data_IF_619993610687
#
_entry.id   IF_619993610687
#
_cell.length_a   1.000
_cell.length_b   1.000
_cell.length_c   1.000
_cell.angle_alpha   90.00
_cell.angle_beta   90.00
_cell.angle_gamma   90.00
#
_symmetry.space_group_name_H-M   'P 1'
#
loop_
_entity.id
_entity.type
_entity.pdbx_description
1 polymer ?
#
# COMPACT_ATOMS: atom_id res chain seq x y z
N UNK A 1 6.43 29.35 -25.67
CA UNK A 1 6.40 28.69 -24.62
C UNK A 1 4.91 27.76 -24.70
N UNK A 2 5.10 26.70 -24.74
CA UNK A 2 3.97 25.75 -24.71
C UNK A 2 3.11 25.94 -23.31
N UNK A 3 1.68 26.32 -23.58
CA UNK A 3 0.91 26.44 -22.19
C UNK A 3 -0.05 25.13 -21.83
N UNK A 4 -0.08 24.57 -21.40
CA UNK A 4 -1.19 23.66 -20.65
C UNK A 4 -2.00 23.95 -19.72
N UNK A 5 -3.30 23.80 -19.96
CA UNK A 5 -4.45 24.06 -19.10
C UNK A 5 -4.35 22.72 -18.75
N UNK A 6 -4.53 22.51 -17.12
CA UNK A 6 -4.86 21.10 -16.49
C UNK A 6 -5.61 21.60 -14.99
N UNK A 7 -6.32 20.80 -14.55
CA UNK A 7 -6.98 20.88 -13.64
C UNK A 7 -6.20 20.42 -12.04
N UNK A 8 -5.54 19.36 -12.36
CA UNK A 8 -4.81 18.84 -11.43
C UNK A 8 -3.40 18.69 -11.88
N UNK A 9 -2.34 19.26 -11.17
CA UNK A 9 -0.88 18.92 -11.21
C UNK A 9 -0.68 18.50 -10.50
N UNK A 10 0.37 17.23 -10.24
CA UNK A 10 0.61 16.10 -9.56
C UNK A 10 2.51 16.29 -9.29
N UNK A 11 3.09 16.11 -8.32
CA UNK A 11 4.35 16.15 -8.71
C UNK A 11 5.45 15.25 -8.25
N UNK A 12 5.59 14.44 -8.60
CA UNK A 12 6.42 12.87 -8.68
C UNK A 12 4.93 11.54 -9.25
N UNK A 13 6.03 10.85 -10.02
CA UNK A 13 5.43 9.87 -10.11
C UNK A 13 5.33 8.64 -9.30
N UNK A 14 5.45 8.38 -8.21
CA UNK A 14 5.36 7.05 -6.87
C UNK A 14 4.27 7.11 -6.83
N UNK A 15 4.04 5.89 -6.32
CA UNK A 15 2.12 5.33 -6.22
C UNK A 15 1.36 6.21 -5.32
N UNK A 16 1.88 7.12 -5.11
CA UNK A 16 0.99 8.08 -4.27
C UNK A 16 0.39 9.07 -5.44
N UNK A 17 1.67 9.74 -6.09
CA UNK A 17 1.17 10.57 -7.20
C UNK A 17 0.66 9.91 -8.16
N UNK A 18 0.83 9.02 -8.44
CA UNK A 18 0.13 8.29 -9.54
C UNK A 18 -1.68 7.81 -9.12
N UNK A 19 -1.03 6.84 -7.99
CA UNK A 19 -2.75 6.77 -7.14
C UNK A 19 -4.07 8.11 -7.35
N UNK A 20 -3.10 9.48 -7.26
CA UNK A 20 -3.74 10.94 -6.89
C UNK A 20 -3.94 11.06 -8.40
N UNK A 21 -3.28 10.76 -9.33
CA UNK A 21 -3.66 11.61 -10.46
C UNK A 21 -4.05 10.60 -11.21
N UNK A 22 -4.51 9.39 -11.41
CA UNK A 22 -5.96 8.24 -11.45
C UNK A 22 -6.90 8.26 -11.26
N UNK A 23 -6.76 8.57 -9.86
CA UNK A 23 -8.35 8.97 -9.06
C UNK A 23 -8.62 10.13 -9.59
N UNK A 24 -8.00 11.23 -9.72
CA UNK A 24 -8.51 12.47 -10.44
C UNK A 24 -8.72 12.31 -11.39
N UNK A 25 -8.13 11.83 -12.72
CA UNK A 25 -8.86 11.63 -13.75
C UNK A 25 -9.90 10.67 -14.01
N UNK A 26 -9.90 9.54 -13.12
CA UNK A 26 -11.48 8.76 -13.16
C UNK A 26 -12.48 9.95 -12.79
N UNK A 27 -12.39 10.67 -11.95
CA UNK A 27 -13.52 11.91 -11.96
C UNK A 27 -13.66 13.26 -12.82
N UNK A 28 -13.13 13.05 -14.10
CA UNK A 28 -12.63 13.53 -14.94
C UNK A 28 -11.72 14.80 -14.99
N UNK A 29 -11.37 15.22 -14.44
CA UNK A 29 -10.20 15.93 -14.11
C UNK A 29 -8.81 15.70 -15.37
N UNK A 30 -8.77 17.29 -16.11
CA UNK A 30 -7.21 17.55 -17.15
C UNK A 30 -6.17 16.98 -16.08
N UNK A 31 -5.27 16.38 -16.00
CA UNK A 31 -4.25 15.84 -14.78
C UNK A 31 -2.77 16.09 -16.04
N UNK A 32 -1.71 16.69 -14.76
CA UNK A 32 -0.65 16.30 -15.87
C UNK A 32 0.43 16.13 -14.18
N UNK A 33 1.18 15.04 -14.63
CA UNK A 33 2.69 14.39 -13.61
C UNK A 33 3.10 14.96 -14.25
N UNK A 34 4.45 16.06 -13.22
CA UNK A 34 5.33 16.33 -13.21
C UNK A 34 6.25 15.00 -12.08
N UNK A 35 7.38 14.80 -13.09
CA UNK A 35 8.21 13.96 -12.50
C UNK A 35 9.67 14.57 -13.04
N UNK A 36 10.69 14.51 -11.87
CA UNK A 36 12.31 14.81 -11.84
C UNK A 36 13.27 14.05 -12.93
N UNK A 37 13.11 12.35 -12.52
CA UNK A 37 13.68 11.56 -12.80
C UNK A 37 13.54 11.66 -14.40
N UNK A 38 14.99 10.60 -14.72
CA UNK A 38 14.53 11.04 -16.44
C UNK A 38 13.56 9.20 -16.51
N UNK A 39 12.93 9.21 -17.68
CA UNK A 39 12.22 8.10 -18.43
C UNK A 39 12.52 6.47 -17.14
N UNK A 40 13.43 6.21 -17.49
CA UNK A 40 14.52 5.27 -17.48
C UNK A 40 14.35 4.77 -15.48
N UNK A 41 14.24 5.96 -14.66
CA UNK A 41 14.70 6.25 -13.33
C UNK A 41 13.47 6.46 -12.62
N UNK A 42 12.35 7.11 -13.48
CA UNK A 42 11.17 7.81 -12.91
C UNK A 42 10.29 6.22 -11.77
N UNK A 43 9.41 7.02 -10.89
CA UNK A 43 8.57 6.08 -9.61
C UNK A 43 9.38 6.17 -8.50
N UNK A 44 10.25 6.71 -8.45
CA UNK A 44 10.66 6.74 -7.11
C UNK A 44 11.48 5.50 -6.62
N UNK A 45 10.81 5.57 -4.70
CA UNK A 45 11.17 4.75 -3.92
C UNK A 45 9.96 3.23 -4.26
N UNK A 46 9.22 3.37 -5.09
CA UNK A 46 7.95 2.78 -5.92
C UNK A 46 8.47 1.83 -6.38
N UNK A 47 9.54 2.09 -8.06
CA UNK A 47 10.15 1.54 -8.70
C UNK A 47 11.32 0.53 -8.23
N UNK A 48 11.66 0.56 -6.40
CA UNK A 48 12.50 -0.47 -5.74
C UNK A 48 11.64 -1.63 -5.07
N UNK A 49 10.50 -1.20 -4.46
CA UNK A 49 10.09 -1.93 -3.67
C UNK A 49 9.61 -3.27 -4.20
N UNK A 50 8.97 -4.52 -3.63
CA UNK A 50 8.75 -5.84 -3.74
C UNK A 50 6.87 -5.31 -3.53
N UNK A 51 6.89 -4.51 -2.55
CA UNK A 51 5.05 -4.35 -2.47
C UNK A 51 4.40 -5.51 -2.14
N UNK A 52 4.82 -6.25 -0.95
CA UNK A 52 3.85 -7.74 -0.61
C UNK A 52 2.63 -6.43 0.13
N UNK A 53 1.38 -7.52 -0.26
CA UNK A 53 0.40 -7.57 0.73
C UNK A 53 -0.49 -9.02 1.51
N UNK A 54 -0.50 -8.79 3.04
CA UNK A 54 -0.82 -9.79 3.59
C UNK A 54 -2.41 -10.13 2.96
N UNK A 55 -2.48 -11.01 1.65
CA UNK A 55 -4.02 -11.45 1.65
C UNK A 55 -4.19 -13.41 1.62
N UNK A 56 -5.22 -13.36 1.68
CA UNK A 56 -5.34 -14.55 1.94
C UNK A 56 -6.18 -15.26 0.38
N UNK A 57 -7.02 -14.35 -0.24
CA UNK A 57 -7.56 -13.90 -1.37
C UNK A 57 -7.39 -12.71 -1.87
N UNK A 58 -8.11 -12.51 -3.20
CA UNK A 58 -7.87 -11.53 -3.51
C UNK A 58 -9.43 -9.89 -3.29
N UNK A 59 -9.74 -11.32 -2.45
CA UNK A 59 -11.21 -10.66 -1.49
C UNK A 59 -10.97 -10.16 -0.22
N UNK A 60 -10.23 -10.87 0.37
CA UNK A 60 -9.91 -11.08 1.71
C UNK A 60 -8.21 -11.00 2.07
N UNK A 61 -8.27 -10.27 3.27
CA UNK A 61 -7.03 -10.03 3.78
C UNK A 61 -6.42 -11.56 4.49
N UNK A 62 -5.29 -11.60 5.04
CA UNK A 62 -5.36 -13.12 5.63
C UNK A 62 -6.01 -13.27 6.92
N UNK A 63 -6.03 -14.12 7.55
CA UNK A 63 -7.25 -14.62 9.17
C UNK A 63 -6.23 -14.00 10.19
N UNK A 64 -5.03 -13.86 9.92
CA UNK A 64 -4.09 -13.80 11.25
C UNK A 64 -3.34 -12.72 10.81
N UNK A 65 -3.81 -11.22 10.06
CA UNK A 65 -3.32 -10.00 9.51
C UNK A 65 -3.26 -9.22 10.61
N UNK A 66 -4.04 -9.32 11.03
CA UNK A 66 -4.09 -8.23 13.13
C UNK A 66 -3.02 -8.95 13.88
N UNK A 67 -3.10 -10.26 13.93
CA UNK A 67 -1.83 -10.88 15.04
C UNK A 67 -0.42 -10.55 14.25
N UNK A 68 -0.22 -10.81 12.62
CA UNK A 68 1.12 -10.98 12.47
C UNK A 68 1.45 -9.32 12.64
N UNK A 69 0.37 -8.48 12.54
CA UNK A 69 0.88 -6.97 12.30
C UNK A 69 1.78 -6.35 13.40
N UNK A 70 0.83 -6.83 14.35
CA UNK A 70 1.01 -6.70 15.81
C UNK A 70 2.38 -7.15 15.78
N UNK A 71 2.57 -8.78 15.70
CA UNK A 71 3.73 -9.29 15.97
C UNK A 71 4.73 -8.70 15.29
N UNK A 72 4.76 -8.12 14.39
CA UNK A 72 6.36 -7.48 12.86
C UNK A 72 6.30 -5.59 13.59
N UNK A 73 5.48 -4.86 14.15
CA UNK A 73 5.28 -3.86 14.61
C UNK A 73 6.23 -3.47 15.02
N UNK A 74 7.26 -3.92 15.60
CA UNK A 74 8.73 -3.75 16.35
C UNK A 74 9.29 -4.44 17.16
N UNK A 75 9.11 -5.71 17.10
CA UNK A 75 9.95 -6.42 18.06
C UNK A 75 9.34 -6.96 19.74
N UNK A 76 8.11 -6.49 19.76
CA UNK A 76 8.03 -6.83 21.17
C UNK A 76 7.91 -7.85 21.86
N UNK A 77 8.29 -8.53 22.58
CA UNK A 77 7.78 -9.91 23.18
C UNK A 77 7.01 -10.05 23.23
N UNK A 78 5.83 -9.33 23.97
CA UNK A 78 4.75 -9.33 24.69
C UNK A 78 3.60 -9.63 23.98
N UNK A 79 2.64 -10.59 23.43
CA UNK A 79 1.43 -10.42 22.71
C UNK A 79 0.85 -10.06 23.25
N UNK A 80 0.50 -9.63 24.78
CA UNK A 80 -0.54 -9.11 25.04
C UNK A 80 -0.43 -7.54 25.23
N UNK A 81 0.38 -6.72 25.06
CA UNK A 81 0.90 -5.73 24.39
C UNK A 81 0.09 -5.57 23.62
N UNK A 82 0.39 -6.12 22.13
CA UNK A 82 0.27 -6.38 20.96
C UNK A 82 -1.60 -6.56 21.08
N UNK A 83 -2.16 -7.45 21.51
CA UNK A 83 -3.65 -7.41 21.35
C UNK A 83 -4.04 -6.22 21.87
N UNK A 84 -3.10 -5.70 23.14
CA UNK A 84 -3.97 -4.08 23.75
C UNK A 84 -3.57 -3.22 22.22
N UNK A 85 -2.83 -3.45 21.83
CA UNK A 85 -2.45 -2.06 20.73
C UNK A 85 -3.32 -2.11 19.52
N UNK A 86 -4.20 -3.47 19.21
CA UNK A 86 -5.36 -3.36 18.23
C UNK A 86 -6.84 -3.64 18.76
N UNK A 87 -6.93 -2.85 20.15
CA UNK A 87 -8.03 -2.53 20.99
C UNK A 87 -8.81 -0.92 20.46
N UNK A 88 -9.62 -0.95 20.37
CA UNK A 88 -10.29 0.41 20.90
C UNK A 88 -9.31 1.30 21.85
N UNK A 89 -8.91 2.60 20.97
CA UNK A 89 -7.71 3.67 21.88
C UNK A 89 -8.68 3.84 23.30
N UNK A 90 -9.81 3.87 23.23
CA UNK A 90 -10.63 4.35 24.41
C UNK A 90 -10.26 3.15 25.75
N UNK A 91 -10.31 1.74 25.13
CA UNK A 91 -9.84 0.58 25.61
C UNK A 91 -8.42 0.00 26.09
N UNK A 92 -7.37 1.15 25.29
CA UNK A 92 -5.93 0.99 25.39
C UNK A 92 -5.27 1.20 26.67
N UNK A 93 -4.33 0.74 27.94
CA UNK A 93 -3.77 0.99 28.40
C UNK A 93 -3.46 2.32 28.18
N UNK A 94 -2.69 3.46 29.69
CA UNK A 94 -2.42 4.41 29.13
C UNK A 94 -0.94 4.68 28.80
N UNK A 95 -0.17 3.30 28.85
CA UNK A 95 1.07 3.38 28.58
C UNK A 95 1.29 3.12 26.82
N UNK A 96 -0.17 1.98 26.41
CA UNK A 96 0.01 1.96 24.87
C UNK A 96 -0.34 3.01 24.06
N UNK A 97 -1.21 4.15 24.88
CA UNK A 97 -1.61 5.22 24.25
C UNK A 97 -0.51 5.95 24.38
N UNK A 98 0.27 6.25 24.74
CA UNK A 98 1.01 7.02 25.21
C UNK A 98 1.98 7.02 24.01
N UNK A 99 2.43 5.33 23.77
CA UNK A 99 3.78 5.04 22.54
C UNK A 99 3.48 5.41 21.21
N UNK A 100 2.01 5.31 20.74
CA UNK A 100 1.75 5.45 19.54
C UNK A 100 2.36 4.38 18.60
N UNK A 101 2.05 3.36 18.68
CA UNK A 101 2.57 2.05 18.33
C UNK A 101 1.88 1.56 17.06
N UNK A 102 0.95 1.51 17.39
CA UNK A 102 -0.34 1.41 16.58
C UNK A 102 -1.07 1.93 16.34
N UNK A 103 -1.80 2.78 15.22
CA UNK A 103 -3.40 3.54 15.57
C UNK A 103 -4.50 2.00 14.91
N UNK A 104 -5.18 1.41 15.71
CA UNK A 104 -6.18 0.25 15.46
C UNK A 104 -6.64 0.92 14.10
N UNK A 105 -7.37 2.19 14.06
CA UNK A 105 -8.54 2.51 12.85
C UNK A 105 -7.71 2.61 11.51
N UNK A 106 -6.65 2.90 11.58
CA UNK A 106 -5.60 2.82 10.02
C UNK A 106 -5.51 0.73 9.95
N UNK A 107 -5.36 0.15 10.85
CA UNK A 107 -5.12 -0.90 11.00
C UNK A 107 -6.17 -1.53 10.15
N UNK A 108 -7.48 -1.38 10.52
CA UNK A 108 -9.03 -1.97 10.50
C UNK A 108 -9.27 -1.21 9.09
N UNK A 109 -8.90 -0.13 8.36
CA UNK A 109 -8.98 0.61 7.11
C UNK A 109 -8.05 0.22 6.39
N UNK A 110 -6.84 -0.16 6.57
CA UNK A 110 -5.60 -1.02 5.85
C UNK A 110 -6.31 -2.25 5.38
N UNK A 111 -7.28 -3.29 6.33
CA UNK A 111 -7.56 -4.40 6.30
C UNK A 111 -9.21 -4.30 5.46
N UNK A 112 -9.88 -3.33 5.62
CA UNK A 112 -11.28 -2.99 4.60
C UNK A 112 -10.66 -2.78 3.16
N UNK A 113 -9.32 -1.54 3.38
CA UNK A 113 -9.35 -1.07 2.02
C UNK A 113 -8.19 -1.87 0.63
N UNK A 114 -7.40 -2.57 1.69
CA UNK A 114 -6.48 -3.83 0.81
C UNK A 114 -7.01 -4.40 -0.15
N UNK A 115 -8.50 -4.85 -0.50
CA UNK A 115 -8.89 -5.80 -1.58
C UNK A 115 -9.79 -5.06 -2.73
N UNK A 116 -10.10 -3.56 -2.21
CA UNK A 116 -10.43 -2.60 -3.02
C UNK A 116 -9.71 -1.96 -4.00
N UNK A 117 -8.57 -1.56 -3.42
CA UNK A 117 -7.05 -1.21 -4.13
C UNK A 117 -6.33 -1.83 -4.71
N UNK A 118 -6.45 -3.51 -4.87
CA UNK A 118 -5.58 -4.54 -5.22
C UNK A 118 -6.48 -4.45 -6.54
N UNK A 119 -7.82 -4.86 -6.93
CA UNK A 119 -8.56 -4.78 -7.54
C UNK A 119 -8.87 -3.44 -8.48
N UNK A 120 -8.92 -2.39 -7.54
CA UNK A 120 -7.97 -1.14 -8.81
C UNK A 120 -7.31 -1.24 -9.44
N UNK A 121 -5.93 -1.47 -9.14
CA UNK A 121 -4.51 -1.73 -9.71
C UNK A 121 -4.88 -2.96 -10.33
N UNK A 122 -5.88 -4.03 -10.62
CA UNK A 122 -5.41 -5.04 -11.09
C UNK A 122 -6.75 -4.38 -13.02
N UNK A 123 -7.55 -3.55 -12.51
CA UNK A 123 -8.06 -2.81 -13.53
C UNK A 123 -7.41 -1.90 -14.22
N UNK A 124 -6.40 -1.47 -13.69
CA UNK A 124 -5.51 -0.95 -14.57
C UNK A 124 -4.29 -1.86 -15.17
N UNK A 125 -4.48 -3.05 -15.22
CA UNK A 125 -3.48 -3.96 -16.06
C UNK A 125 -2.44 -4.34 -14.87
N UNK A 126 -2.37 -4.04 -13.56
CA UNK A 126 -1.44 -4.65 -12.80
C UNK A 126 -1.95 -6.23 -12.91
N UNK A 127 -0.78 -6.79 -12.61
CA UNK A 127 -0.70 -8.23 -12.23
C UNK A 127 -0.64 -8.87 -11.08
N UNK A 128 -1.26 -9.50 -10.32
CA UNK A 128 -0.73 -9.96 -8.60
C UNK A 128 -0.97 -11.47 -8.81
N UNK A 129 0.19 -12.14 -7.59
CA UNK A 129 0.16 -13.47 -8.25
C UNK A 129 0.69 -13.63 -6.47
N UNK A 130 0.55 -14.53 -5.63
CA UNK A 130 0.98 -15.39 -4.42
C UNK A 130 2.40 -15.72 -4.75
N UNK A 131 3.15 -14.44 -3.79
CA UNK A 131 5.07 -15.15 -4.25
C UNK A 131 5.61 -15.85 -3.43
N UNK A 132 6.41 -16.82 -3.58
CA UNK A 132 6.89 -17.59 -2.54
C UNK A 132 8.34 -16.77 -1.93
N UNK A 133 7.90 -17.08 -0.31
CA UNK A 133 9.30 -16.00 0.16
C UNK A 133 9.99 -16.94 0.68
N UNK A 134 11.21 -17.41 -0.55
CA UNK A 134 12.17 -18.39 0.35
C UNK A 134 13.00 -18.40 1.73
N UNK A 135 13.31 -17.06 1.96
CA UNK A 135 13.76 -16.71 3.50
C UNK A 135 13.10 -16.34 4.51
N UNK A 136 11.71 -16.36 4.39
CA UNK A 136 10.62 -16.49 5.52
C UNK A 136 10.36 -17.91 5.98
N UNK A 137 10.87 -18.73 7.38
CA UNK A 137 10.58 -19.94 7.66
C UNK A 137 8.77 -20.01 7.99
N UNK A 138 8.24 -19.46 7.79
CA UNK A 138 6.67 -19.12 8.57
C UNK A 138 5.97 -18.53 6.93
N UNK A 139 5.48 -19.30 6.06
CA UNK A 139 4.32 -19.02 4.89
C UNK A 139 3.25 -17.78 5.37
N UNK A 140 3.93 -16.88 4.83
CA UNK A 140 2.01 -16.23 5.36
C UNK A 140 1.86 -16.02 3.39
N UNK A 141 0.78 -15.55 3.55
CA UNK A 141 -0.06 -15.66 1.97
C UNK A 141 0.58 -14.21 2.21
N UNK A 142 1.25 -13.81 1.26
CA UNK A 142 1.51 -12.62 0.58
C UNK A 142 1.56 -12.42 -1.46
N UNK A 143 0.51 -11.62 -1.37
CA UNK A 143 0.27 -11.10 -2.77
C UNK A 143 1.14 -9.83 -2.69
N UNK A 144 1.93 -10.36 -3.89
CA UNK A 144 2.32 -9.12 -4.64
C UNK A 144 2.34 -8.70 -6.59
N UNK A 145 2.50 -7.54 -6.92
CA UNK A 145 2.57 -6.91 -8.32
C UNK A 145 3.84 -8.38 -9.08
N UNK A 146 3.48 -9.18 -10.10
CA UNK A 146 4.33 -9.67 -10.65
C UNK A 146 5.32 -8.25 -11.36
N UNK A 147 6.49 -8.25 -10.81
CA UNK A 147 7.51 -7.39 -11.53
C UNK A 147 7.67 -6.41 -10.57
N UNK A 148 7.08 -6.62 -9.66
CA UNK A 148 7.52 -5.63 -8.06
C UNK A 148 6.92 -3.84 -7.93
N UNK A 149 7.23 -3.03 -8.04
CA UNK A 149 7.14 -2.22 -7.80
C UNK A 149 7.04 -1.06 -9.45
N UNK A 150 7.69 -1.55 -9.98
CA UNK A 150 8.05 -1.00 -11.33
C UNK A 150 6.95 -1.47 -12.00
N UNK A 151 6.56 -2.60 -11.68
CA UNK A 151 4.92 -2.24 -12.77
C UNK A 151 3.78 -2.27 -12.46
N UNK A 152 3.87 -1.56 -11.16
CA UNK A 152 2.59 -0.77 -10.67
C UNK A 152 3.09 0.45 -11.52
N UNK A 153 4.21 1.09 -10.93
CA UNK A 153 4.77 2.51 -11.85
C UNK A 153 4.25 2.15 -13.53
N UNK A 154 5.00 1.24 -14.23
CA UNK A 154 4.30 1.14 -15.81
C UNK A 154 2.92 0.86 -16.05
N UNK A 155 2.24 0.21 -15.37
CA UNK A 155 0.75 0.31 -15.48
C UNK A 155 0.08 1.65 -15.07
N UNK A 156 0.36 2.00 -13.92
CA UNK A 156 -0.73 3.54 -14.06
C UNK A 156 0.03 4.72 -15.19
N UNK A 157 1.48 5.03 -15.11
CA UNK A 157 1.83 5.69 -16.65
C UNK A 157 1.04 5.91 -17.89
N UNK A 158 0.41 4.76 -18.33
CA UNK A 158 0.40 3.91 -19.74
C UNK A 158 -1.19 4.56 -19.68
N UNK A 159 -2.20 5.20 -19.02
CA UNK A 159 -3.39 5.48 -19.13
C UNK A 159 -3.22 6.84 -19.77
#
# INVERSE_FOLDING_TARGET
>A
MDTHDVDVVVVGCGIAGLSAAMTAAEHGARVAVLERAPEDERGGNTRYTESFWRMQSEDAVSEDFEDRFAANSGGWPDPGILQDAVRDRDNQPAVLRSLSVVDPEIVATLAEEAPKALKWLKGFGVKFDFLPLYFLSQSTTRMGPIGGGLALILSLIHI
#
